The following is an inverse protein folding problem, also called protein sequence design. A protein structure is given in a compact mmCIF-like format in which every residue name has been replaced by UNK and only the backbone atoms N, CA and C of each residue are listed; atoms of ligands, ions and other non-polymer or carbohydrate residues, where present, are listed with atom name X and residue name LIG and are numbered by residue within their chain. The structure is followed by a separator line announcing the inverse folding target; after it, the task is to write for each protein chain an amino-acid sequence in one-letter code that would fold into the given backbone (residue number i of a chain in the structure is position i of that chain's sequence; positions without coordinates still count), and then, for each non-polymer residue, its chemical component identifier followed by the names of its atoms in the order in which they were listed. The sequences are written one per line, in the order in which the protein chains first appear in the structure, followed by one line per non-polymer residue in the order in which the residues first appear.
data_IF_595245633493
#
_entry.id   IF_595245633493
#
_cell.length_a   1.000
_cell.length_b   1.000
_cell.length_c   1.000
_cell.angle_alpha   90.00
_cell.angle_beta   90.00
_cell.angle_gamma   90.00
#
_symmetry.space_group_name_H-M   'P 1'
#
loop_
_entity.id
_entity.type
_entity.pdbx_description
1 polymer ?
#
# COMPACT_ATOMS: atom_id res chain seq x y z
N UNK A 1 -19.92 -3.10 2.16
CA UNK A 1 -19.43 -2.40 1.45
C UNK A 1 -18.05 -3.21 1.09
N UNK A 2 -18.07 -2.90 -0.25
CA UNK A 2 -16.61 -3.91 -0.78
C UNK A 2 -15.61 -3.21 0.24
N UNK A 3 -14.78 -4.26 0.46
CA UNK A 3 -13.00 -4.34 1.05
C UNK A 3 -12.53 -3.40 0.30
N UNK A 4 -11.42 -2.71 1.29
CA UNK A 4 -10.60 -1.63 0.19
C UNK A 4 -9.35 -2.92 -0.16
N UNK A 5 -8.77 -1.99 -1.18
CA UNK A 5 -7.31 -2.70 -1.34
C UNK A 5 -5.93 -2.66 -0.50
N UNK A 6 -5.25 -3.56 -0.51
CA UNK A 6 -3.97 -3.42 -0.40
C UNK A 6 -2.93 -3.34 -0.95
N UNK A 7 -2.32 -1.82 -1.53
CA UNK A 7 -1.60 -0.95 -2.29
C UNK A 7 0.00 -1.04 -1.83
N UNK A 8 0.94 -1.47 -2.53
CA UNK A 8 2.25 -1.84 -1.97
C UNK A 8 2.51 -0.79 -2.93
N UNK A 9 3.67 0.25 -2.56
CA UNK A 9 4.25 1.43 -3.86
C UNK A 9 5.59 1.17 -3.01
N UNK A 10 6.41 1.27 -4.35
CA UNK A 10 7.65 1.24 -3.91
C UNK A 10 8.86 2.10 -5.01
N UNK A 11 9.44 2.69 -5.15
CA UNK A 11 9.91 3.31 -6.34
C UNK A 11 11.77 3.49 -5.71
N UNK A 12 12.53 4.03 -6.70
CA UNK A 12 13.61 4.60 -6.27
C UNK A 12 13.65 5.91 -5.49
N UNK A 13 14.78 5.96 -4.49
CA UNK A 13 14.87 6.92 -3.51
C UNK A 13 15.11 8.30 -4.47
N UNK A 14 14.28 9.39 -4.50
CA UNK A 14 13.87 10.60 -5.14
C UNK A 14 13.10 10.53 -5.96
N UNK A 15 12.10 9.69 -6.39
CA UNK A 15 11.11 9.52 -7.22
C UNK A 15 10.20 10.27 -6.97
N UNK A 16 10.03 10.48 -5.91
CA UNK A 16 8.53 11.75 -5.46
C UNK A 16 7.54 10.91 -5.02
N UNK A 17 8.07 9.57 -4.90
CA UNK A 17 6.70 8.94 -3.95
C UNK A 17 6.18 9.54 -2.42
N UNK A 18 6.97 10.31 -1.89
CA UNK A 18 5.53 11.06 -0.60
C UNK A 18 5.31 11.61 -1.21
N UNK A 19 5.73 13.03 -2.16
CA UNK A 19 5.11 13.89 -2.89
C UNK A 19 3.50 13.72 -3.60
N UNK A 20 3.55 12.22 -3.92
CA UNK A 20 2.69 11.69 -4.78
C UNK A 20 1.72 11.09 -3.70
N UNK A 21 2.27 10.64 -2.80
CA UNK A 21 0.61 10.03 -1.96
C UNK A 21 0.44 10.99 -0.92
N UNK A 22 1.37 12.22 -0.78
CA UNK A 22 0.40 13.39 0.07
C UNK A 22 -0.58 13.84 -0.88
N UNK A 23 0.04 14.12 -2.50
CA UNK A 23 -1.23 14.58 -3.45
C UNK A 23 -2.38 13.71 -3.39
N UNK A 24 -2.05 12.29 -3.67
CA UNK A 24 -3.42 11.67 -3.69
C UNK A 24 -4.06 11.32 -2.40
N UNK A 25 -3.63 11.61 -0.99
CA UNK A 25 -4.35 11.81 0.15
C UNK A 25 -4.94 13.25 0.50
N UNK A 26 -5.10 14.13 -0.22
CA UNK A 26 -5.34 15.37 -0.38
C UNK A 26 -6.66 15.21 -1.68
N UNK A 27 -6.35 14.49 -2.17
CA UNK A 27 -7.45 14.52 -3.26
C UNK A 27 -8.29 13.18 -3.25
N UNK A 28 -8.05 12.54 -2.71
CA UNK A 28 -9.24 11.17 -2.52
C UNK A 28 -8.95 10.70 -1.27
N UNK A 29 -10.31 10.81 -0.44
CA UNK A 29 -10.41 10.43 1.14
C UNK A 29 -10.65 9.06 1.26
N UNK A 30 -10.58 7.96 0.14
CA UNK A 30 -10.85 6.33 0.24
C UNK A 30 -9.56 5.84 0.51
N UNK A 31 -8.30 6.48 0.74
CA UNK A 31 -6.93 6.20 1.13
C UNK A 31 -7.02 6.60 2.08
N UNK A 32 -5.46 5.40 2.51
CA UNK A 32 -5.04 5.98 4.07
C UNK A 32 -3.61 5.53 4.11
N UNK A 33 -2.68 6.26 4.69
CA UNK A 33 -1.42 5.49 4.43
C UNK A 33 -1.54 4.83 5.82
N UNK A 34 -0.63 3.45 5.79
CA UNK A 34 -0.05 2.53 6.53
C UNK A 34 0.75 3.23 8.03
N UNK A 35 0.42 3.21 8.71
CA UNK A 35 1.13 3.81 10.27
C UNK A 35 1.84 2.52 10.27
N UNK A 36 3.33 2.71 10.33
CA UNK A 36 4.31 1.84 11.19
C UNK A 36 4.74 2.11 12.83
N UNK A 37 4.82 0.97 13.33
CA UNK A 37 5.48 0.90 14.32
C UNK A 37 6.76 1.10 14.38
N UNK A 38 7.45 1.62 15.36
CA UNK A 38 9.12 2.03 15.66
C UNK A 38 9.17 2.07 16.43
N UNK A 39 10.58 1.68 16.88
CA UNK A 39 11.18 1.57 18.14
C UNK A 39 12.09 2.80 18.52
N UNK A 40 11.99 3.51 17.47
CA UNK A 40 12.56 5.38 17.54
C UNK A 40 11.91 6.20 18.41
N UNK A 41 12.44 7.19 19.12
CA UNK A 41 11.70 7.91 20.18
C UNK A 41 10.95 9.13 19.18
N UNK A 42 9.96 9.69 19.16
CA UNK A 42 9.39 10.49 18.71
C UNK A 42 10.23 11.88 18.39
N UNK A 43 9.70 12.68 17.74
CA UNK A 43 10.78 14.09 17.06
C UNK A 43 9.77 14.46 17.63
N UNK A 44 10.79 16.17 18.07
CA UNK A 44 9.69 17.16 18.27
C UNK A 44 8.62 17.40 17.46
N UNK A 45 6.73 17.65 17.35
CA UNK A 45 5.94 17.76 16.88
C UNK A 45 5.20 15.96 15.94
N UNK A 46 5.70 15.17 16.28
CA UNK A 46 5.39 13.86 15.92
C UNK A 46 4.60 13.14 17.43
N UNK A 47 3.36 12.86 16.98
CA UNK A 47 2.14 11.85 17.48
C UNK A 47 2.38 10.29 18.12
N UNK A 48 2.05 9.90 18.73
CA UNK A 48 1.86 8.24 18.32
C UNK A 48 0.74 8.09 17.94
N UNK A 49 -0.11 7.02 17.46
CA UNK A 49 -0.85 6.83 16.07
C UNK A 49 -1.08 7.43 15.04
N UNK A 50 0.24 8.85 14.84
CA UNK A 50 -0.21 9.67 13.23
C UNK A 50 0.61 9.80 12.80
N UNK A 51 2.13 9.46 13.17
CA UNK A 51 3.56 9.33 12.21
C UNK A 51 4.28 8.35 12.31
N UNK A 52 3.79 7.53 13.44
CA UNK A 52 4.17 6.09 13.77
C UNK A 52 3.28 5.50 15.25
N UNK A 53 3.42 4.32 15.49
CA UNK A 53 2.75 3.80 16.36
C UNK A 53 4.07 3.75 17.16
N UNK A 54 4.82 4.13 18.64
CA UNK A 54 6.01 4.05 19.27
C UNK A 54 5.86 3.03 20.08
N UNK A 55 7.06 2.75 19.96
CA UNK A 55 6.90 0.73 20.65
C UNK A 55 8.34 1.08 21.74
N UNK A 56 8.06 0.38 22.68
CA UNK A 56 9.51 -0.54 23.24
C UNK A 56 9.85 -1.34 22.30
N UNK A 57 11.66 -1.40 22.55
CA UNK A 57 11.75 -2.67 21.79
C UNK A 57 10.96 -3.67 22.49
N UNK A 58 10.75 -3.70 23.59
CA UNK A 58 10.30 -5.29 24.52
C UNK A 58 8.83 -5.73 23.87
N UNK A 59 8.37 -4.54 23.31
CA UNK A 59 6.72 -4.42 22.99
C UNK A 59 7.16 -5.00 21.41
N UNK A 60 8.23 -4.47 20.81
CA UNK A 60 8.05 -4.21 19.16
C UNK A 60 8.73 -5.66 19.08
N UNK A 61 9.48 -6.89 20.09
CA UNK A 61 9.81 -7.92 19.94
C UNK A 61 8.72 -8.92 20.13
N UNK A 62 8.14 -8.61 21.00
CA UNK A 62 6.47 -9.26 21.48
C UNK A 62 5.22 -8.89 19.98
N UNK A 63 5.20 -8.05 18.93
CA UNK A 63 4.76 -7.83 17.86
C UNK A 63 5.61 -8.74 17.18
N UNK A 64 6.56 -9.37 16.92
CA UNK A 64 7.52 -10.15 16.11
C UNK A 64 6.99 -11.55 16.62
N UNK A 65 7.49 -11.77 17.96
CA UNK A 65 6.94 -13.32 18.54
C UNK A 65 5.51 -13.79 17.99
N UNK A 66 4.41 -12.84 17.80
CA UNK A 66 3.27 -12.69 18.09
C UNK A 66 2.89 -13.05 16.44
N UNK A 67 3.56 -12.49 15.40
CA UNK A 67 3.10 -12.59 13.91
C UNK A 67 2.20 -11.68 13.78
N UNK A 68 2.04 -10.06 14.97
CA UNK A 68 1.26 -9.12 14.37
C UNK A 68 1.59 -8.01 13.41
N UNK A 69 2.63 -8.17 13.04
CA UNK A 69 3.36 -7.25 12.01
C UNK A 69 3.30 -7.89 10.34
N UNK A 70 3.03 -7.18 9.22
CA UNK A 70 2.84 -7.76 8.10
C UNK A 70 4.29 -7.56 7.77
N UNK A 71 5.27 -6.73 7.76
CA UNK A 71 6.32 -6.63 7.48
C UNK A 71 6.86 -6.56 8.47
N UNK A 72 8.40 -6.45 8.35
CA UNK A 72 9.46 -5.99 9.81
C UNK A 72 11.39 -5.35 9.24
N UNK A 73 11.83 -4.26 9.86
CA UNK A 73 12.83 -4.54 9.64
C UNK A 73 13.51 -3.57 10.13
N UNK A 74 15.38 -3.53 10.38
CA UNK A 74 15.78 -2.67 11.64
C UNK A 74 16.88 -2.00 10.70
N UNK A 75 16.55 -0.36 11.24
CA UNK A 75 17.37 0.39 10.36
C UNK A 75 18.20 0.91 11.14
N UNK A 76 19.54 1.24 11.35
CA UNK A 76 19.76 2.77 12.26
C UNK A 76 19.54 2.29 13.95
N UNK A 77 20.02 1.27 14.44
CA UNK A 77 19.46 0.40 15.61
C UNK A 77 18.03 0.22 16.24
N UNK A 78 17.16 0.65 15.51
CA UNK A 78 15.58 1.05 15.64
C UNK A 78 15.46 0.11 14.55
N UNK A 79 13.67 -0.56 15.38
CA UNK A 79 12.43 -1.61 14.74
C UNK A 79 12.04 -0.21 13.65
N UNK A 80 11.55 -0.69 12.93
CA UNK A 80 10.67 -0.55 12.19
C UNK A 80 9.47 -1.85 11.65
N UNK A 81 8.06 -1.55 11.47
CA UNK A 81 7.22 -2.49 11.04
C UNK A 81 5.92 -2.06 10.70
N UNK A 82 5.10 -3.14 10.13
CA UNK A 82 3.77 -2.81 9.52
C UNK A 82 3.02 -3.35 10.61
N UNK A 83 2.05 -2.63 11.42
CA UNK A 83 0.98 -3.82 12.25
C UNK A 83 0.08 -4.38 10.91
N UNK A 84 -0.44 -5.56 11.70
CA UNK A 84 -1.21 -6.21 10.72
C UNK A 84 -3.12 -6.00 10.77
N UNK A 85 -3.28 -5.81 12.15
CA UNK A 85 -4.42 -5.49 12.80
C UNK A 85 -4.87 -4.08 12.60
N UNK A 86 -3.64 -2.80 12.49
CA UNK A 86 -4.22 -1.90 11.83
C UNK A 86 -4.71 -1.18 10.18
N UNK A 87 -3.85 -2.35 9.43
CA UNK A 87 -4.24 -2.46 8.25
C UNK A 87 -5.43 -3.39 7.80
N UNK A 88 -5.38 -4.45 8.31
CA UNK A 88 -7.01 -5.05 8.48
C UNK A 88 -7.87 -4.44 8.74
N UNK A 89 -8.19 -3.54 9.29
CA UNK A 89 -9.17 -2.52 10.04
C UNK A 89 -9.32 -1.72 8.50
N UNK A 90 -8.76 -1.12 8.54
CA UNK A 90 -8.75 0.12 7.63
C UNK A 90 -9.39 -0.38 6.61
N UNK A 91 -8.48 -1.82 5.50
CA UNK A 91 -9.63 -2.72 4.57
C UNK A 91 -10.97 -2.87 4.74
N UNK A 92 -11.23 -3.19 5.85
CA UNK A 92 -12.38 -3.52 6.34
C UNK A 92 -13.94 -2.57 6.36
N UNK A 93 -12.94 -1.11 6.59
CA UNK A 93 -13.90 -0.28 6.57
C UNK A 93 -13.97 0.29 5.32
N UNK A 94 -13.19 -0.60 4.25
CA UNK A 94 -13.38 -0.23 2.41
C UNK A 94 -12.44 0.82 2.57
N UNK A 95 -11.10 1.24 3.16
CA UNK A 95 -10.42 2.22 2.55
C UNK A 95 -9.53 1.78 1.57
N UNK A 96 -8.37 2.23 1.14
CA UNK A 96 -7.23 1.33 0.18
C UNK A 96 -6.02 1.67 1.02
N UNK A 97 -5.61 0.96 1.33
CA UNK A 97 -4.51 1.03 2.26
C UNK A 97 -2.93 1.01 1.54
N UNK A 98 -2.16 2.16 1.81
CA UNK A 98 -0.82 2.39 1.25
C UNK A 98 -0.16 1.58 2.48
N UNK A 99 0.72 0.97 1.90
CA UNK A 99 2.36 1.02 2.04
C UNK A 99 3.26 1.14 1.01
N UNK A 100 3.80 2.20 1.72
CA UNK A 100 5.16 2.72 0.85
C UNK A 100 6.93 2.01 1.58
N UNK A 101 7.43 1.35 0.57
CA UNK A 101 8.16 0.00 1.10
C UNK A 101 9.04 -0.34 0.03
N UNK A 102 10.46 -0.48 0.56
CA UNK A 102 11.32 -1.05 0.31
C UNK A 102 11.00 -2.00 -1.32
N UNK A 103 11.80 -2.33 -2.43
CA UNK A 103 11.55 -3.38 -3.30
C UNK A 103 11.55 -5.04 -2.04
N UNK A 104 12.31 -5.23 -1.41
CA UNK A 104 12.64 -6.45 -0.72
C UNK A 104 10.97 -6.67 0.12
N UNK A 105 10.54 -5.85 0.88
CA UNK A 105 9.59 -5.89 1.82
C UNK A 105 8.32 -6.18 0.80
N UNK A 106 8.17 -5.35 -0.28
CA UNK A 106 7.17 -5.25 -1.36
C UNK A 106 6.81 -7.31 -1.96
N UNK A 107 8.06 -7.51 -1.88
CA UNK A 107 8.08 -8.73 -2.66
C UNK A 107 7.83 -10.10 -1.81
N UNK A 108 7.76 -9.29 -0.24
CA UNK A 108 7.44 -10.24 1.02
C UNK A 108 5.91 -10.69 0.96
N UNK A 109 5.55 -9.01 1.38
CA UNK A 109 3.74 -9.25 1.02
C UNK A 109 3.14 -9.50 0.01
N UNK A 110 3.52 -9.85 -1.26
CA UNK A 110 3.13 -10.08 -2.15
C UNK A 110 2.70 -11.54 -2.10
N UNK A 111 3.60 -12.50 -1.19
CA UNK A 111 3.72 -13.77 -0.68
C UNK A 111 2.75 -13.88 0.52
N UNK A 112 2.54 -12.61 1.05
CA UNK A 112 1.43 -12.90 2.28
C UNK A 112 -0.11 -12.35 1.77
N UNK A 113 0.05 -11.64 0.99
CA UNK A 113 -1.00 -11.07 0.29
C UNK A 113 -1.05 -10.99 -0.64
N UNK A 114 -1.43 -12.51 -1.78
CA UNK A 114 -1.38 -12.16 -3.37
C UNK A 114 -2.39 -11.18 -3.73
N UNK A 115 -3.43 -11.19 -3.16
CA UNK A 115 -3.91 -10.33 -4.03
C UNK A 115 -3.64 -8.67 -3.68
N UNK A 116 -2.43 -7.71 -3.00
CA UNK A 116 -2.14 -6.55 -2.89
C UNK A 116 -1.80 -6.57 -4.50
N UNK A 117 -1.91 -5.14 -4.58
CA UNK A 117 -1.66 -4.14 -6.09
C UNK A 117 0.03 -3.52 -5.92
N UNK A 118 0.86 -4.22 -6.46
CA UNK A 118 2.26 -3.29 -6.26
C UNK A 118 2.38 -2.61 -7.49
N UNK A 119 2.72 -1.43 -6.76
CA UNK A 119 2.96 -0.40 -7.96
C UNK A 119 4.72 0.72 -7.47
N UNK A 120 5.11 0.34 -8.70
CA UNK A 120 6.32 0.68 -8.83
C UNK A 120 6.88 2.26 -9.21
N UNK A 121 7.14 3.50 -8.45
CA UNK A 121 7.00 4.99 -9.30
C UNK A 121 7.96 5.07 -9.37
N UNK A 122 8.35 5.60 -10.94
CA UNK A 122 9.53 5.66 -11.57
C UNK A 122 9.53 7.14 -12.20
N UNK A 123 10.20 8.25 -12.41
CA UNK A 123 10.72 9.19 -12.72
C UNK A 123 10.67 9.05 -14.07
N UNK A 124 10.70 9.80 -15.11
CA UNK A 124 10.34 9.93 -16.66
C UNK A 124 11.67 8.80 -17.67
N UNK A 125 12.73 9.65 -16.89
CA UNK A 125 14.19 9.37 -17.40
C UNK A 125 15.44 8.93 -16.54
N UNK A 126 16.41 7.97 -17.22
CA UNK A 126 17.33 7.75 -16.33
C UNK A 126 17.95 8.92 -16.20
N UNK A 127 18.23 9.72 -17.02
CA UNK A 127 19.45 11.23 -16.71
C UNK A 127 18.43 11.45 -15.77
N UNK A 128 17.15 11.58 -15.09
CA UNK A 128 16.48 12.67 -14.06
C UNK A 128 16.60 11.67 -12.47
N UNK A 129 16.83 10.40 -13.25
CA UNK A 129 17.21 9.77 -12.30
C UNK A 129 18.83 9.60 -11.70
N UNK A 130 19.52 9.40 -12.51
CA UNK A 130 20.74 10.15 -12.51
C UNK A 130 21.30 11.51 -11.40
N UNK A 131 20.15 12.16 -11.69
CA UNK A 131 20.49 13.35 -10.41
C UNK A 131 19.98 13.16 -9.11
N UNK A 132 19.32 12.01 -8.72
CA UNK A 132 18.27 11.86 -7.47
C UNK A 132 19.13 10.52 -7.16
N UNK A 133 19.85 9.30 -8.02
CA UNK A 133 20.06 8.19 -7.04
C UNK A 133 21.65 8.33 -7.74
N UNK A 134 22.32 7.81 -6.76
CA UNK A 134 23.87 7.14 -6.39
C UNK A 134 23.38 5.81 -5.73
N UNK A 135 22.91 4.70 -6.79
CA UNK A 135 23.42 3.51 -6.54
C UNK A 135 22.28 2.40 -5.66
N UNK A 136 21.13 2.06 -6.08
CA UNK A 136 20.61 1.19 -5.57
C UNK A 136 19.82 0.22 -6.86
N UNK A 137 19.97 -0.97 -6.47
CA UNK A 137 19.37 -1.85 -7.81
C UNK A 137 17.92 -2.00 -8.21
N UNK A 138 17.67 -2.26 -9.46
CA UNK A 138 16.65 -2.44 -9.87
C UNK A 138 16.40 -4.00 -9.58
N UNK A 139 16.74 -4.77 -9.24
CA UNK A 139 16.45 -6.15 -9.34
C UNK A 139 14.81 -6.65 -8.48
N UNK A 140 13.90 -7.03 -8.91
CA UNK A 140 12.87 -7.41 -8.82
C UNK A 140 11.41 -6.39 -9.34
N UNK A 141 11.97 -5.12 -9.93
CA UNK A 141 10.95 -4.66 -10.19
C UNK A 141 10.23 -4.99 -11.21
N UNK A 142 10.29 -6.40 -12.08
CA UNK A 142 9.61 -7.48 -13.29
C UNK A 142 8.76 -7.83 -12.64
N UNK A 143 8.58 -8.21 -10.81
CA UNK A 143 7.67 -8.96 -10.08
C UNK A 143 6.81 -7.75 -9.82
N UNK A 144 6.49 -6.35 -10.25
CA UNK A 144 5.50 -5.33 -9.47
C UNK A 144 4.43 -5.66 -10.78
N UNK A 145 2.75 -5.54 -10.47
CA UNK A 145 1.56 -5.45 -11.09
C UNK A 145 1.66 -4.08 -12.00
N UNK A 146 1.95 -3.08 -11.31
CA UNK A 146 2.42 -2.00 -12.43
C UNK A 146 3.21 -1.22 -12.57
N UNK A 147 3.90 -0.13 -13.18
CA UNK A 147 5.19 0.67 -13.14
C UNK A 147 4.20 1.87 -13.78
N UNK A 148 4.25 3.00 -12.75
CA UNK A 148 3.77 4.48 -12.76
C UNK A 148 4.85 5.22 -12.94
N UNK A 149 4.99 6.34 -13.80
CA UNK A 149 5.67 7.32 -14.67
C UNK A 149 5.75 8.23 -13.55
N UNK A 150 6.18 9.34 -13.02
CA UNK A 150 6.37 10.29 -12.31
C UNK A 150 6.57 11.31 -13.25
N UNK A 151 6.11 11.95 -14.12
CA UNK A 151 6.27 12.76 -15.11
C UNK A 151 5.88 14.00 -14.15
N UNK A 152 4.79 14.43 -13.96
CA UNK A 152 3.67 15.32 -13.42
C UNK A 152 3.23 14.49 -12.10
N UNK A 153 3.04 15.43 -10.87
CA UNK A 153 2.41 14.86 -9.59
C UNK A 153 0.97 14.77 -10.04
N UNK A 154 0.39 15.11 -10.26
CA UNK A 154 -1.14 15.21 -10.68
C UNK A 154 -1.75 14.04 -11.84
N UNK A 155 -0.46 13.84 -12.82
CA UNK A 155 -1.25 12.77 -13.60
C UNK A 155 -0.63 12.03 -12.87
N UNK A 156 0.66 11.41 -12.22
CA UNK A 156 1.15 9.98 -11.36
C UNK A 156 -0.32 10.28 -10.37
N UNK A 157 -0.77 10.33 -9.53
CA UNK A 157 -1.83 10.44 -9.06
C UNK A 157 -2.82 9.62 -9.82
N UNK A 158 -3.47 10.54 -10.88
CA UNK A 158 -4.56 10.19 -11.40
C UNK A 158 -4.34 8.71 -12.00
N UNK A 159 -3.14 8.36 -12.80
CA UNK A 159 -2.20 6.90 -12.86
C UNK A 159 -3.12 5.80 -11.91
N UNK A 160 -2.47 5.94 -10.60
CA UNK A 160 -2.21 5.39 -9.52
C UNK A 160 -4.04 5.10 -9.19
N UNK A 161 -4.66 6.41 -9.08
CA UNK A 161 -6.35 6.18 -9.07
C UNK A 161 -7.21 5.17 -9.85
N UNK A 162 -6.92 5.40 -11.67
CA UNK A 162 -7.21 4.79 -12.52
C UNK A 162 -6.92 3.58 -12.30
N UNK A 163 -5.97 2.85 -12.26
CA UNK A 163 -5.48 1.34 -11.37
C UNK A 163 -6.21 0.87 -10.48
N UNK A 164 -6.55 1.47 -9.15
CA UNK A 164 -7.08 1.09 -8.01
C UNK A 164 -8.48 0.79 -8.64
N UNK A 165 -9.32 1.84 -9.58
CA UNK A 165 -10.58 1.98 -10.20
C UNK A 165 -10.56 0.46 -11.20
N UNK A 166 -9.83 0.15 -12.00
CA UNK A 166 -9.91 -0.80 -12.74
C UNK A 166 -9.44 -2.00 -11.94
N UNK A 167 -8.71 -2.28 -10.44
CA UNK A 167 -8.54 -3.60 -9.89
C UNK A 167 -9.73 -3.72 -8.92
N UNK A 168 -10.44 -2.82 -8.49
CA UNK A 168 -11.55 -2.96 -7.71
C UNK A 168 -12.99 -3.28 -8.84
N UNK A 169 -12.85 -3.24 -10.36
CA UNK A 169 -13.71 -3.83 -11.75
C UNK A 169 -13.27 -5.18 -11.57
N UNK A 170 -12.56 -5.60 -11.34
CA UNK A 170 -11.96 -7.08 -11.28
C UNK A 170 -13.11 -8.49 -10.50
N UNK A 171 -13.74 -9.28 -11.62
CA UNK A 171 -14.48 -9.61 -11.23
C UNK A 171 -14.47 -10.80 -9.95
N UNK A 172 -13.27 -11.07 -9.28
CA UNK A 172 -12.98 -11.44 -8.03
C UNK A 172 -14.06 -10.91 -6.64
N UNK A 173 -13.69 -9.48 -6.88
CA UNK A 173 -14.28 -8.39 -5.93
C UNK A 173 -15.93 -7.87 -6.53
N UNK A 174 -15.98 -8.71 -6.98
CA UNK A 174 -17.70 -7.91 -7.83
C UNK A 174 -18.32 -9.47 -7.48
N UNK A 175 -18.21 -10.49 -6.91
CA UNK A 175 -19.01 -11.66 -7.22
C UNK A 175 -20.11 -11.81 -6.43
N UNK A 176 -20.32 -10.84 -5.54
CA UNK A 176 -21.17 -10.45 -4.64
C UNK A 176 -22.28 -10.14 -5.62
N UNK A 177 -22.35 -9.13 -6.36
CA UNK A 177 -23.23 -8.89 -6.70
C UNK A 177 -24.11 -9.31 -8.18
N UNK A 178 -23.21 -10.31 -8.80
CA UNK A 178 -23.26 -11.19 -9.46
C UNK A 178 -24.49 -12.59 -9.21
N UNK A 179 -23.91 -12.69 -8.15
CA UNK A 179 -24.71 -13.58 -6.79
C UNK A 179 -26.27 -13.18 -6.89
N UNK A 180 -26.11 -11.49 -6.49
CA UNK A 180 -27.38 -11.41 -6.37
C UNK A 180 -28.75 -10.70 -7.56
N UNK A 181 -27.92 -10.99 -8.42
CA UNK A 181 -28.52 -11.05 -9.62
C UNK A 181 -28.70 -12.56 -10.08
N UNK A 182 -28.20 -13.24 -9.76
CA UNK A 182 -28.90 -15.04 -10.07
C UNK A 182 -29.92 -15.35 -9.27
N UNK A 183 -29.48 -14.70 -8.02
CA UNK A 183 -30.95 -15.08 -7.05
C UNK A 183 -32.20 -14.09 -7.42
N UNK A 184 -32.15 -12.92 -7.51
CA UNK A 184 -33.50 -12.04 -7.99
C UNK A 184 -33.70 -13.02 -9.50
N UNK A 185 -32.82 -13.40 -10.58
CA UNK A 185 -33.28 -14.34 -11.63
C UNK A 185 -34.62 -15.18 -11.46
N UNK A 186 -33.82 -16.19 -10.33
CA UNK A 186 -34.59 -16.97 -9.41
C UNK A 186 -35.95 -16.89 -9.50
N UNK A 187 -36.64 -15.78 -8.99
CA UNK A 187 -37.64 -15.37 -8.56
C UNK A 187 -38.70 -15.06 -10.31
N UNK A 188 -38.05 -14.39 -10.91
CA UNK A 188 -38.73 -14.27 -12.30
C UNK A 188 -39.28 -16.20 -13.24
N UNK A 189 -38.20 -16.35 -12.83
CA UNK A 189 -38.12 -17.95 -13.75
C UNK A 189 -39.41 -19.05 -12.79
N UNK A 190 -39.76 -18.73 -11.72
CA UNK A 190 -40.74 -19.46 -10.73
C UNK A 190 -41.88 -19.23 -11.16
N UNK A 191 -42.54 -17.84 -11.95
CA UNK A 191 -43.79 -17.11 -12.18
C UNK A 191 -43.85 -17.75 -13.49
N UNK A 192 -43.35 -18.93 -14.41
CA UNK A 192 -44.22 -19.39 -15.47
C UNK A 192 -44.15 -21.11 -14.96
#
# INVERSE_FOLDING_TARGET
MSKGLLLVISGFSGAGKGTVMKRLLELHDEYSLSISATTRKPREGEADGREYFFKTVEEFEKMIAEDALIEHAQYVGNYYGTPKAYVEEQLDKGNNVILEIEIQGAMNIKRMFPDAVLMFITPPSAAELEKRLRGRGTEGVEDYDYIVINDEVDLCVGRIHDIVLSEKMKAKYNLGLINNIKEELKVYSKGE
#
